data_IF_891374604279
#
_entry.id   IF_891374604279
#
_cell.length_a   1.000
_cell.length_b   1.000
_cell.length_c   1.000
_cell.angle_alpha   90.00
_cell.angle_beta   90.00
_cell.angle_gamma   90.00
#
_symmetry.space_group_name_H-M   'P 1'
#
loop_
_entity.id
_entity.type
_entity.pdbx_description
1 polymer ?
#
# COMPACT_ATOMS: atom_id res chain seq x y z
N UNK A 1 -10.12 -8.77 -18.16
CA UNK A 1 -8.57 -8.63 -17.50
C UNK A 1 -7.87 -7.60 -18.41
N UNK A 2 -7.67 -6.48 -18.07
CA UNK A 2 -7.24 -5.12 -19.01
C UNK A 2 -5.05 -5.79 -18.93
N UNK A 3 -4.90 -5.76 -20.05
CA UNK A 3 -3.51 -6.40 -20.15
C UNK A 3 -2.36 -5.06 -20.85
N UNK A 4 -1.60 -4.91 -20.60
CA UNK A 4 -0.55 -3.81 -20.74
C UNK A 4 0.64 -4.49 -20.97
N UNK A 5 0.90 -4.08 -22.22
CA UNK A 5 2.60 -4.51 -23.14
C UNK A 5 3.45 -3.87 -23.14
N UNK A 6 4.59 -3.62 -22.29
CA UNK A 6 5.80 -3.01 -22.41
C UNK A 6 6.71 -3.59 -23.21
N UNK A 7 7.41 -2.76 -24.01
CA UNK A 7 8.92 -3.37 -24.98
C UNK A 7 9.73 -2.45 -24.11
N UNK A 8 10.70 -3.39 -23.26
CA UNK A 8 12.54 -2.98 -22.60
C UNK A 8 13.26 -3.47 -23.21
N UNK A 9 13.99 -3.08 -23.58
CA UNK A 9 15.51 -3.24 -24.36
C UNK A 9 15.89 -4.18 -23.01
N UNK A 10 16.43 -5.54 -24.41
CA UNK A 10 16.64 -7.06 -23.84
C UNK A 10 17.85 -7.26 -22.79
N UNK A 11 18.79 -5.96 -22.70
CA UNK A 11 20.07 -5.81 -21.64
C UNK A 11 19.15 -5.64 -20.03
N UNK A 12 18.16 -4.46 -20.37
CA UNK A 12 17.46 -4.72 -19.13
C UNK A 12 16.49 -5.31 -18.81
N UNK A 13 15.39 -5.63 -19.56
CA UNK A 13 14.91 -7.24 -19.36
C UNK A 13 15.77 -8.16 -18.89
N UNK A 14 16.66 -8.94 -19.13
CA UNK A 14 17.92 -9.74 -18.97
C UNK A 14 18.10 -9.40 -17.62
N UNK A 15 18.36 -8.09 -17.22
CA UNK A 15 19.25 -7.48 -15.42
C UNK A 15 18.27 -7.85 -14.41
N UNK A 16 17.01 -7.10 -14.93
CA UNK A 16 15.70 -7.02 -14.01
C UNK A 16 15.29 -8.97 -13.81
N UNK A 17 15.47 -9.51 -14.65
CA UNK A 17 15.22 -10.92 -14.70
C UNK A 17 15.59 -11.47 -13.73
N UNK A 18 17.14 -11.31 -13.88
CA UNK A 18 18.19 -12.17 -12.60
C UNK A 18 18.00 -11.73 -11.56
N UNK A 19 17.94 -10.30 -11.47
CA UNK A 19 17.08 -9.01 -10.04
C UNK A 19 16.71 -9.89 -8.95
N UNK A 20 15.47 -9.83 -9.90
CA UNK A 20 13.91 -9.96 -9.26
C UNK A 20 12.94 -11.12 -9.82
N UNK A 21 13.32 -12.02 -10.69
CA UNK A 21 12.96 -13.17 -10.67
C UNK A 21 11.70 -13.07 -11.89
N UNK A 22 10.78 -12.85 -11.07
CA UNK A 22 9.08 -13.02 -11.85
C UNK A 22 9.38 -11.09 -11.73
N UNK A 23 9.35 -10.50 -12.93
CA UNK A 23 9.56 -9.27 -13.33
C UNK A 23 7.64 -8.72 -13.58
N UNK A 24 6.89 -9.64 -14.08
CA UNK A 24 5.42 -9.44 -13.98
C UNK A 24 4.63 -8.69 -12.37
N UNK A 25 5.09 -9.96 -11.35
CA UNK A 25 4.77 -9.60 -10.19
C UNK A 25 5.73 -8.42 -9.66
N UNK A 26 6.73 -8.18 -9.44
CA UNK A 26 7.42 -7.34 -9.59
C UNK A 26 7.48 -5.69 -9.95
N UNK A 27 5.99 -5.79 -11.38
CA UNK A 27 5.77 -4.39 -11.87
C UNK A 27 4.77 -4.74 -11.77
N UNK A 28 3.53 -5.06 -10.86
CA UNK A 28 2.66 -5.46 -10.35
C UNK A 28 2.76 -4.14 -8.68
N UNK A 29 4.00 -4.92 -8.38
CA UNK A 29 4.20 -4.50 -6.69
C UNK A 29 4.92 -3.19 -6.75
N UNK A 30 4.93 -2.48 -7.87
CA UNK A 30 5.68 -1.47 -8.11
C UNK A 30 4.62 -0.72 -8.43
N UNK A 31 4.07 -0.79 -9.71
CA UNK A 31 2.74 -0.06 -9.50
C UNK A 31 1.67 0.25 -8.25
N UNK A 32 1.35 -1.20 -7.68
CA UNK A 32 0.76 -0.70 -6.14
C UNK A 32 1.26 -0.27 -5.57
N UNK A 33 2.22 -0.29 -5.10
CA UNK A 33 3.27 1.12 -4.23
C UNK A 33 3.46 2.30 -4.31
N UNK A 34 3.31 2.65 -5.62
CA UNK A 34 3.51 4.38 -6.33
C UNK A 34 1.92 4.53 -6.33
N UNK A 35 0.91 3.83 -6.49
CA UNK A 35 -0.56 4.12 -6.42
C UNK A 35 -0.89 4.81 -5.31
N UNK A 36 -0.45 3.53 -3.89
CA UNK A 36 -0.58 3.63 -2.66
C UNK A 36 0.27 5.13 -2.22
N UNK A 37 1.13 5.51 -2.18
CA UNK A 37 2.27 6.14 -2.30
C UNK A 37 1.21 8.04 -2.46
N UNK A 38 0.65 7.95 -4.04
CA UNK A 38 -0.18 8.84 -4.41
C UNK A 38 -1.69 8.95 -3.58
N UNK A 39 -1.80 8.17 -2.86
CA UNK A 39 -3.49 8.42 -2.31
C UNK A 39 -4.35 7.56 -3.01
N UNK A 40 -3.72 7.23 -4.50
CA UNK A 40 -4.83 6.72 -5.64
C UNK A 40 -5.65 5.32 -5.00
N UNK A 41 -4.85 4.57 -4.18
CA UNK A 41 -5.64 3.46 -3.35
C UNK A 41 -5.11 3.39 -1.99
N UNK A 42 -6.27 3.11 -1.16
CA UNK A 42 -5.87 2.73 0.14
C UNK A 42 -4.83 1.57 0.37
N UNK A 43 -4.74 1.45 1.65
CA UNK A 43 -3.96 0.41 2.25
C UNK A 43 -4.79 -0.91 2.33
N UNK A 44 -6.34 -0.82 1.96
CA UNK A 44 -6.85 -1.97 2.44
C UNK A 44 -7.23 -2.38 0.81
N UNK A 45 -6.66 -1.50 -0.70
CA UNK A 45 -7.09 -1.73 -1.60
C UNK A 45 -5.53 -2.35 -1.90
N UNK A 46 -4.81 -2.02 -1.60
CA UNK A 46 -2.99 -2.60 -2.14
C UNK A 46 -3.34 -4.09 -1.33
N UNK A 47 -3.74 -4.28 -0.23
CA UNK A 47 -4.06 -5.49 0.48
C UNK A 47 -4.59 -6.25 -0.91
N UNK A 48 -5.49 -6.13 -0.77
CA UNK A 48 -6.35 -6.46 -1.72
C UNK A 48 -5.93 -7.07 -3.15
N UNK A 49 -4.93 -6.47 -4.05
CA UNK A 49 -4.67 -6.53 -5.13
C UNK A 49 -3.29 -7.20 -4.67
N UNK A 50 -2.37 -7.37 -3.82
CA UNK A 50 -1.35 -7.91 -3.94
C UNK A 50 -1.49 -9.14 -2.67
N UNK A 51 -2.52 -9.48 -2.66
CA UNK A 51 -3.52 -10.75 -1.81
C UNK A 51 -2.74 -11.16 -0.52
N UNK A 52 -2.22 -10.12 0.22
CA UNK A 52 -1.99 -10.14 1.58
C UNK A 52 -3.29 -10.70 2.62
N UNK A 53 -2.99 -11.61 2.90
CA UNK A 53 -3.76 -11.98 4.20
C UNK A 53 -4.46 -11.48 5.04
N UNK A 54 -3.42 -10.62 5.62
CA UNK A 54 -3.59 -9.70 6.83
C UNK A 54 -3.31 -8.33 6.75
N UNK A 55 -3.47 -6.98 7.62
CA UNK A 55 -3.11 -6.06 6.96
C UNK A 55 -2.07 -5.52 7.57
N UNK A 56 -1.66 -6.65 8.66
CA UNK A 56 0.06 -6.82 9.16
C UNK A 56 1.10 -6.95 8.09
N UNK A 57 0.81 -8.41 7.04
CA UNK A 57 1.43 -8.07 5.99
C UNK A 57 1.70 -7.16 4.79
N UNK A 58 0.71 -6.61 5.13
CA UNK A 58 0.66 -5.40 3.43
C UNK A 58 1.45 -4.27 4.52
N UNK A 59 1.45 -3.66 5.55
CA UNK A 59 2.24 -3.09 6.51
C UNK A 59 3.72 -3.58 6.27
N UNK A 60 3.71 -4.58 6.72
CA UNK A 60 5.50 -5.50 6.64
C UNK A 60 6.19 -4.88 5.04
N UNK A 61 5.17 -5.18 3.98
CA UNK A 61 5.67 -4.82 2.63
C UNK A 61 5.88 -3.59 2.55
N UNK A 62 4.45 -2.65 3.06
CA UNK A 62 5.33 -1.04 2.96
C UNK A 62 6.41 -0.53 3.32
N UNK A 63 6.82 -0.72 4.62
CA UNK A 63 7.79 -0.68 5.35
C UNK A 63 9.24 -1.03 5.21
N UNK A 64 9.29 -2.87 4.18
CA UNK A 64 10.11 -3.02 3.68
C UNK A 64 10.01 -2.31 2.14
N UNK A 65 9.26 -1.36 1.54
CA UNK A 65 9.83 -0.98 0.16
C UNK A 65 10.08 0.72 0.60
N UNK A 66 10.59 0.81 2.17
CA UNK A 66 10.45 2.73 2.42
C UNK A 66 9.25 3.53 1.98
N UNK A 67 7.93 2.64 2.05
CA UNK A 67 6.66 3.69 2.02
C UNK A 67 6.60 4.02 3.61
N UNK A 68 6.94 4.87 4.18
CA UNK A 68 6.61 5.93 5.05
C UNK A 68 4.69 5.78 5.12
N UNK A 69 3.91 4.90 6.23
CA UNK A 69 2.61 5.37 6.63
C UNK A 69 2.49 7.09 5.88
N UNK A 70 1.09 6.87 4.73
CA UNK A 70 0.77 8.61 5.29
C UNK A 70 -0.39 8.60 6.12
N UNK A 71 0.46 8.58 7.50
CA UNK A 71 -0.17 9.10 8.55
C UNK A 71 0.73 9.72 9.50
N UNK A 72 0.31 11.04 9.23
CA UNK A 72 1.13 12.20 9.87
C UNK A 72 0.54 12.14 11.60
N UNK A 73 1.15 13.53 12.18
CA UNK A 73 0.37 13.95 13.60
C UNK A 73 -0.76 14.58 13.02
N UNK A 74 -1.16 15.15 12.54
CA UNK A 74 -2.56 15.99 12.46
C UNK A 74 -3.71 14.33 11.90
N UNK A 75 -3.18 13.51 11.04
CA UNK A 75 -4.33 12.63 11.07
C UNK A 75 -4.50 11.56 12.42
N UNK A 76 -3.37 11.47 12.97
CA UNK A 76 -3.29 11.42 14.41
C UNK A 76 -4.14 12.18 15.53
N UNK A 77 -3.79 13.56 14.86
CA UNK A 77 -5.27 14.25 15.71
C UNK A 77 -6.39 14.46 15.75
N UNK A 78 -6.50 14.07 14.44
CA UNK A 78 -7.90 14.39 13.52
C UNK A 78 -8.74 12.65 14.24
N UNK A 79 -8.25 11.59 13.91
CA UNK A 79 -8.72 9.64 14.27
C UNK A 79 -9.29 10.80 15.97
N UNK A 80 -8.21 11.32 17.04
CA UNK A 80 -8.21 11.63 18.29
C UNK A 80 -9.73 12.52 18.64
N UNK A 81 -9.85 13.33 17.94
CA UNK A 81 -11.06 14.20 17.80
C UNK A 81 -12.38 13.57 17.22
N UNK A 82 -11.98 12.98 16.23
CA UNK A 82 -13.71 11.86 16.10
C UNK A 82 -13.19 11.18 17.28
N UNK A 83 -12.37 10.07 17.90
CA UNK A 83 -12.80 9.50 18.84
C UNK A 83 -13.57 10.08 20.24
N UNK A 84 -13.07 11.06 19.85
CA UNK A 84 -13.37 12.01 21.33
C UNK A 84 -14.94 12.38 21.11
N UNK A 85 -15.23 12.90 20.11
CA UNK A 85 -16.82 13.16 19.88
C UNK A 85 -17.74 12.10 19.17
N UNK A 86 -16.99 10.67 19.22
CA UNK A 86 -18.21 9.71 19.55
C UNK A 86 -18.31 9.42 20.52
N UNK A 87 -17.06 9.44 21.19
CA UNK A 87 -17.88 8.95 23.33
C UNK A 87 -18.93 10.12 23.72
N UNK A 88 -18.51 11.58 23.03
CA UNK A 88 -20.03 12.18 23.51
C UNK A 88 -20.81 12.01 22.80
N UNK A 89 -20.72 11.45 21.84
CA UNK A 89 -22.38 11.06 21.21
C UNK A 89 -23.08 9.73 21.99
N UNK A 90 -21.95 9.22 22.93
CA UNK A 90 -22.55 8.30 23.16
C UNK A 90 -22.79 6.76 22.32
N UNK A 91 -22.37 7.29 20.90
CA UNK A 91 -21.75 6.31 20.36
C UNK A 91 -20.43 4.82 20.35
N UNK A 92 -19.26 5.37 21.02
CA UNK A 92 -18.50 4.54 21.70
C UNK A 92 -18.45 5.08 23.13
N UNK A 93 -18.15 3.44 23.70
CA UNK A 93 -18.53 3.25 25.49
C UNK A 93 -16.52 3.65 26.01
N UNK A 94 -16.60 4.82 26.41
CA UNK A 94 -15.70 4.70 27.37
C UNK A 94 -14.72 3.12 27.85
N UNK A 95 -13.66 3.17 26.97
CA UNK A 95 -12.81 2.26 27.62
C UNK A 95 -12.64 2.37 29.33
#
# INVERSE_FOLDING_TARGET
>A
MQQIQIALPDELASFLKEKWGNLERKLIEIIVVEAYREGSISNGKLREILGFSTPLEADKFLKAKGVDLDYDEEDFISDRQTHELLEQEGKLKKL
#
